data_IF_511035123471
#
_entry.id   IF_511035123471
#
_cell.length_a   1.000
_cell.length_b   1.000
_cell.length_c   1.000
_cell.angle_alpha   90.00
_cell.angle_beta   90.00
_cell.angle_gamma   90.00
#
_symmetry.space_group_name_H-M   'P 1'
#
loop_
_entity.id
_entity.type
_entity.pdbx_description
1 polymer ?
#
# COMPACT_ATOMS: atom_id res chain seq x y z
N UNK A 1 6.00 9.17 -18.13
CA UNK A 1 6.78 7.83 -17.88
C UNK A 1 7.45 7.29 -16.99
N UNK A 2 7.07 6.03 -16.59
CA UNK A 2 8.39 5.90 -15.55
C UNK A 2 9.58 5.06 -16.08
N UNK A 3 10.64 5.49 -14.99
CA UNK A 3 11.69 5.01 -14.94
C UNK A 3 12.27 3.33 -14.98
N UNK A 4 13.01 2.90 -15.45
CA UNK A 4 13.34 1.87 -15.27
C UNK A 4 14.02 1.25 -14.01
N UNK A 5 14.06 1.97 -12.66
CA UNK A 5 13.94 1.55 -11.60
C UNK A 5 12.79 1.31 -11.09
N UNK A 6 11.40 2.28 -11.57
CA UNK A 6 10.30 2.15 -11.06
C UNK A 6 9.91 0.96 -11.62
N UNK A 7 9.92 0.39 -12.82
CA UNK A 7 9.51 -0.49 -13.64
C UNK A 7 10.04 -1.73 -13.30
N UNK A 8 11.13 -1.86 -13.06
CA UNK A 8 11.87 -3.10 -11.93
C UNK A 8 11.09 -3.59 -11.11
N UNK A 9 10.86 -2.58 -10.00
CA UNK A 9 10.04 -2.84 -8.61
C UNK A 9 8.68 -2.75 -9.02
N UNK A 10 8.08 -2.38 -9.90
CA UNK A 10 6.71 -3.00 -9.93
C UNK A 10 7.01 -4.90 -10.76
N UNK A 11 7.88 -5.01 -11.33
CA UNK A 11 7.81 -6.37 -11.68
C UNK A 11 8.48 -7.72 -10.20
N UNK A 12 9.20 -6.67 -9.49
CA UNK A 12 9.56 -7.78 -8.91
C UNK A 12 8.18 -7.58 -7.32
N UNK A 13 7.08 -6.94 -7.74
CA UNK A 13 6.21 -7.09 -6.91
C UNK A 13 5.33 -8.01 -6.76
N UNK A 14 5.74 -7.96 -8.77
CA UNK A 14 4.34 -9.03 -9.65
C UNK A 14 4.93 -10.55 -9.10
N UNK A 15 6.14 -10.51 -9.03
CA UNK A 15 7.01 -11.88 -9.07
C UNK A 15 6.53 -12.37 -7.66
N UNK A 16 6.86 -11.63 -6.75
CA UNK A 16 6.68 -12.22 -5.04
C UNK A 16 5.61 -12.34 -5.10
N UNK A 17 4.51 -12.19 -6.07
CA UNK A 17 3.07 -12.28 -5.70
C UNK A 17 2.81 -13.87 -6.42
N UNK A 18 3.34 -14.33 -7.46
CA UNK A 18 3.09 -15.24 -8.36
C UNK A 18 3.15 -16.55 -8.11
N UNK A 19 3.70 -17.39 -6.49
CA UNK A 19 3.59 -18.43 -6.49
C UNK A 19 2.65 -18.12 -5.19
N UNK A 20 2.02 -16.89 -4.93
CA UNK A 20 0.63 -16.89 -3.97
C UNK A 20 -0.75 -16.20 -4.83
N UNK A 21 -0.51 -15.46 -5.40
CA UNK A 21 -1.88 -15.09 -5.96
C UNK A 21 -0.97 -15.45 -7.48
N UNK A 22 -1.72 -16.50 -7.94
CA UNK A 22 -1.87 -16.96 -9.43
C UNK A 22 -2.16 -16.18 -10.65
N UNK A 23 -3.37 -15.55 -9.96
CA UNK A 23 -4.26 -14.46 -10.90
C UNK A 23 -3.48 -13.10 -11.18
N UNK A 24 -3.29 -13.14 -12.63
CA UNK A 24 -2.58 -11.41 -13.13
C UNK A 24 -3.70 -10.86 -12.76
N UNK A 25 -5.24 -10.70 -12.52
CA UNK A 25 -5.91 -9.75 -12.42
C UNK A 25 -5.84 -9.32 -11.05
N UNK A 26 -5.27 -10.61 -9.73
CA UNK A 26 -5.49 -10.37 -8.60
C UNK A 26 -4.16 -9.62 -8.17
N UNK A 27 -3.11 -10.46 -8.93
CA UNK A 27 -1.65 -9.70 -8.49
C UNK A 27 -1.82 -8.10 -8.99
N UNK A 28 -2.59 -7.58 -9.74
CA UNK A 28 -2.64 -6.12 -10.46
C UNK A 28 -3.21 -5.59 -9.00
N UNK A 29 -4.56 -5.97 -8.80
CA UNK A 29 -5.23 -5.68 -7.16
C UNK A 29 -4.59 -5.40 -6.42
N UNK A 30 -3.96 -6.37 -5.51
CA UNK A 30 -3.03 -6.23 -4.39
C UNK A 30 -2.06 -5.22 -4.71
N UNK A 31 -1.47 -4.98 -6.21
CA UNK A 31 -0.33 -3.97 -5.87
C UNK A 31 -0.95 -2.83 -5.89
N UNK A 32 -1.77 -2.54 -6.62
CA UNK A 32 -2.69 -1.51 -6.83
C UNK A 32 -3.34 -0.90 -5.15
N UNK A 33 -3.43 -1.64 -4.88
CA UNK A 33 -4.45 -1.50 -3.23
C UNK A 33 -3.10 -0.96 -2.18
N UNK A 34 -1.86 -1.84 -2.62
CA UNK A 34 -0.87 -1.71 -1.61
C UNK A 34 -0.49 0.27 -1.58
N UNK A 35 0.29 0.13 -2.96
CA UNK A 35 0.65 1.86 -3.49
C UNK A 35 -0.10 2.92 -3.43
N UNK A 36 -1.41 2.50 -3.05
CA UNK A 36 -2.66 3.84 -3.32
C UNK A 36 -2.91 4.10 -1.82
N UNK A 37 -2.14 3.11 -0.51
CA UNK A 37 -2.33 2.99 0.69
C UNK A 37 -0.95 3.36 1.40
N UNK A 38 0.24 3.52 0.47
CA UNK A 38 1.43 3.80 1.05
C UNK A 38 1.40 5.16 0.44
N UNK A 39 0.79 5.69 -0.85
CA UNK A 39 0.66 6.69 -0.91
C UNK A 39 -0.13 8.14 -0.03
N UNK A 40 -0.84 7.36 0.37
CA UNK A 40 -1.58 8.10 1.11
C UNK A 40 -1.57 8.50 2.60
N UNK A 41 -0.46 7.64 2.98
CA UNK A 41 0.64 8.15 3.91
C UNK A 41 1.93 8.73 3.67
N UNK A 42 1.87 8.19 2.88
CA UNK A 42 3.33 9.81 1.67
C UNK A 42 2.53 11.24 1.95
N UNK A 43 1.49 11.01 1.74
CA UNK A 43 0.87 12.31 1.55
C UNK A 43 0.47 13.01 2.96
N UNK A 44 0.43 12.49 3.90
CA UNK A 44 -0.19 12.55 5.48
C UNK A 44 1.39 13.38 6.01
N UNK A 45 2.50 12.16 5.40
CA UNK A 45 3.81 12.77 6.27
C UNK A 45 4.45 13.87 5.20
N UNK A 46 4.31 14.41 4.15
CA UNK A 46 4.32 15.55 3.43
C UNK A 46 3.36 16.99 4.35
N UNK A 47 2.30 16.49 4.32
CA UNK A 47 1.52 17.84 4.95
C UNK A 47 2.14 17.91 6.69
N UNK A 48 2.60 16.58 7.36
CA UNK A 48 3.14 16.79 8.51
C UNK A 48 4.42 17.96 8.53
N UNK A 49 5.08 17.46 7.71
CA UNK A 49 6.56 18.22 7.31
C UNK A 49 6.25 19.71 7.09
N UNK A 50 5.42 19.78 6.34
CA UNK A 50 4.82 21.56 5.76
C UNK A 50 4.34 21.92 7.10
N UNK A 51 4.06 21.84 8.38
CA UNK A 51 3.42 21.96 9.15
C UNK A 51 1.95 21.60 9.33
N UNK A 52 1.23 21.49 8.68
CA UNK A 52 -0.15 20.54 9.06
C UNK A 52 -0.45 19.51 9.71
N UNK A 53 -1.45 18.77 9.50
CA UNK A 53 -1.56 17.95 10.28
C UNK A 53 -2.58 16.57 8.99
N UNK A 54 -2.11 15.54 9.87
CA UNK A 54 -2.62 14.11 8.80
C UNK A 54 -4.12 14.39 8.62
N UNK A 55 -4.21 14.03 7.33
CA UNK A 55 -5.39 13.95 7.42
C UNK A 55 -6.53 12.24 7.07
N UNK A 56 -5.61 11.43 6.14
CA UNK A 56 -6.25 9.93 6.12
C UNK A 56 -6.28 9.02 7.35
N UNK A 57 -4.90 8.85 7.94
CA UNK A 57 -4.48 8.14 9.16
C UNK A 57 -4.72 9.29 9.97
N UNK A 58 -5.59 9.48 10.89
CA UNK A 58 -5.66 10.90 11.93
C UNK A 58 -6.89 9.78 12.39
N UNK A 59 -6.82 10.32 13.99
CA UNK A 59 -8.03 9.77 14.82
C UNK A 59 -8.09 8.53 14.84
N UNK A 60 -9.42 7.62 15.06
CA UNK A 60 -9.31 6.14 15.30
C UNK A 60 -7.96 5.54 14.04
N UNK A 61 -8.46 6.14 13.05
CA UNK A 61 -7.22 5.28 11.42
C UNK A 61 -5.56 5.72 11.81
N UNK A 62 -5.55 6.30 12.83
CA UNK A 62 -3.78 6.71 13.41
C UNK A 62 -3.41 5.44 13.67
N UNK A 63 -3.65 4.07 13.80
CA UNK A 63 -2.90 2.96 13.83
C UNK A 63 -2.80 2.02 12.83
N UNK A 64 -3.94 2.57 11.54
CA UNK A 64 -3.32 2.43 10.10
C UNK A 64 -2.35 2.83 9.54
N UNK A 65 -1.63 3.80 9.41
CA UNK A 65 -0.69 4.65 8.92
C UNK A 65 0.20 3.35 8.00
N UNK A 66 0.70 3.49 6.95
CA UNK A 66 2.02 2.45 6.24
C UNK A 66 2.85 2.86 7.01
N UNK A 67 3.27 3.73 7.76
CA UNK A 67 4.87 3.42 8.32
C UNK A 67 5.05 2.60 9.96
N UNK A 68 3.00 2.23 9.72
CA UNK A 68 2.95 1.31 11.32
C UNK A 68 3.55 -0.10 10.99
N UNK A 69 3.31 -0.72 9.49
CA UNK A 69 3.40 -1.59 8.97
C UNK A 69 4.96 -1.99 8.99
N UNK A 70 5.78 -1.03 8.78
CA UNK A 70 7.35 -0.82 9.06
C UNK A 70 7.98 -0.77 9.99
N UNK A 71 7.55 -0.78 11.22
CA UNK A 71 7.88 -0.51 12.42
C UNK A 71 9.13 -0.92 12.53
N UNK A 72 9.96 -0.71 12.74
CA UNK A 72 11.08 -2.37 13.89
C UNK A 72 10.24 -2.75 14.87
N UNK A 73 10.89 -3.99 15.06
CA UNK A 73 10.40 -5.13 16.10
C UNK A 73 8.62 -5.52 16.01
N UNK A 74 8.69 -5.31 14.64
CA UNK A 74 6.83 -5.94 14.33
C UNK A 74 7.35 -7.42 13.84
N UNK A 75 6.88 -8.32 14.23
CA UNK A 75 6.68 -9.35 14.00
C UNK A 75 5.76 -9.89 12.72
N UNK A 76 6.06 -10.75 11.89
CA UNK A 76 6.00 -11.04 11.02
C UNK A 76 4.18 -11.21 10.77
N UNK A 77 3.59 -12.18 12.13
CA UNK A 77 2.28 -12.03 11.98
C UNK A 77 1.87 -10.98 12.42
N UNK A 78 1.93 -10.22 12.98
CA UNK A 78 1.53 -9.32 13.70
C UNK A 78 1.66 -7.70 12.37
N UNK A 79 2.61 -8.28 11.30
CA UNK A 79 2.45 -7.31 9.79
C UNK A 79 1.34 -7.76 9.37
N UNK A 80 1.42 -9.06 9.37
CA UNK A 80 0.15 -10.03 8.10
C UNK A 80 -1.58 -9.04 9.00
N UNK A 81 -1.54 -9.48 10.38
CA UNK A 81 -2.98 -9.50 11.02
C UNK A 81 -2.79 -7.66 10.74
N UNK A 82 -2.41 -6.80 11.14
CA UNK A 82 -2.26 -5.61 10.67
C UNK A 82 -2.42 -4.87 9.34
N UNK A 83 -2.20 -5.63 8.39
CA UNK A 83 -2.10 -5.12 7.18
C UNK A 83 -3.50 -5.97 6.23
N UNK A 84 -4.19 -7.08 6.91
CA UNK A 84 -5.29 -7.25 6.65
C UNK A 84 -6.50 -6.40 7.47
N UNK A 85 -6.30 -6.33 8.31
CA UNK A 85 -7.07 -5.30 9.41
C UNK A 85 -7.69 -4.39 8.68
N UNK A 86 -5.94 -3.14 8.35
CA UNK A 86 -5.95 -1.46 7.75
C UNK A 86 -6.41 -1.71 6.49
N UNK A 87 -6.59 -2.83 5.36
CA UNK A 87 -7.10 -2.57 4.38
C UNK A 87 -8.28 -2.94 3.76
N UNK A 88 -9.45 -3.23 5.15
CA UNK A 88 -10.80 -3.57 5.31
C UNK A 88 -11.38 -1.89 5.76
N UNK A 89 -10.27 -1.16 6.82
CA UNK A 89 -10.65 -0.24 7.86
C UNK A 89 -10.91 0.83 6.39
N UNK A 90 -9.61 1.04 5.40
CA UNK A 90 -9.90 2.16 4.70
C UNK A 90 -10.80 2.00 3.66
N UNK A 91 -11.39 1.21 3.47
CA UNK A 91 -12.85 1.23 2.55
C UNK A 91 -13.63 1.98 4.05
N UNK A 92 -13.92 1.99 4.91
CA UNK A 92 -14.69 2.65 5.91
C UNK A 92 -14.26 4.18 6.27
N UNK A 93 -13.15 4.36 6.01
CA UNK A 93 -12.11 6.05 6.68
C UNK A 93 -13.04 7.12 5.70
N UNK A 94 -13.83 7.66 6.79
CA UNK A 94 -14.91 9.01 6.04
C UNK A 94 -13.66 10.06 5.50
N UNK A 95 -11.90 10.06 5.89
CA UNK A 95 -11.24 10.97 5.49
C UNK A 95 -10.83 10.89 3.94
N UNK A 96 -10.96 9.63 3.84
CA UNK A 96 -10.36 8.72 2.27
C UNK A 96 -11.55 9.28 0.95
N UNK A 97 -10.92 9.89 -0.01
CA UNK A 97 -12.22 10.14 -1.07
C UNK A 97 -12.71 8.98 -1.48
N UNK A 98 -13.70 8.84 -2.11
CA UNK A 98 -14.83 7.97 -2.45
C UNK A 98 -14.32 6.89 -3.70
N UNK A 99 -13.28 7.98 -4.24
CA UNK A 99 -12.70 7.21 -5.32
C UNK A 99 -11.71 6.45 -4.81
N UNK A 100 -11.35 6.34 -3.78
CA UNK A 100 -9.87 5.79 -2.84
C UNK A 100 -10.80 4.43 -2.04
N UNK A 101 -11.85 4.73 -1.85
CA UNK A 101 -12.20 3.89 -0.69
C UNK A 101 -13.15 2.59 -1.55
N UNK A 102 -13.66 3.48 -2.87
CA UNK A 102 -13.89 1.68 -3.62
C UNK A 102 -12.78 0.85 -4.39
N UNK A 103 -11.78 1.51 -4.52
CA UNK A 103 -11.03 0.72 -4.69
C UNK A 103 -10.51 -0.46 -3.48
N UNK A 104 -10.44 -0.62 -1.99
CA UNK A 104 -10.58 -1.17 -1.19
C UNK A 104 -12.08 -1.55 -0.28
N UNK A 105 -13.29 -2.11 -1.64
CA UNK A 105 -14.26 -2.25 -1.40
C UNK A 105 -14.12 -4.09 -1.65
N UNK A 106 -14.53 -4.35 -0.25
CA UNK A 106 -13.87 -5.98 -0.36
C UNK A 106 -12.31 -6.86 -0.69
N UNK A 107 -11.69 -5.33 -0.55
CA UNK A 107 -10.06 -5.72 -0.38
C UNK A 107 -9.81 -6.71 0.92
N UNK A 108 -9.43 -7.97 0.81
CA UNK A 108 -8.33 -8.82 1.87
C UNK A 108 -7.41 -9.04 0.98
N UNK A 109 -6.57 -10.15 1.87
CA UNK A 109 -5.33 -10.57 1.58
C UNK A 109 -5.44 -11.86 1.52
N UNK A 110 -5.24 -12.45 0.29
CA UNK A 110 -5.60 -13.18 -0.23
C UNK A 110 -4.65 -14.21 -0.31
N UNK A 111 -3.78 -14.09 0.80
CA UNK A 111 -2.69 -15.57 1.59
C UNK A 111 -2.04 -15.32 3.04
N UNK A 112 -1.87 -15.89 3.42
CA UNK A 112 -1.05 -16.02 5.25
C UNK A 112 0.32 -16.20 5.27
N UNK A 113 0.99 -15.96 4.12
CA UNK A 113 2.12 -16.28 4.50
C UNK A 113 3.49 -14.97 4.95
N UNK A 114 3.69 -14.99 6.12
CA UNK A 114 3.96 -13.62 6.57
C UNK A 114 5.35 -13.18 5.77
N UNK A 115 6.17 -13.85 5.77
CA UNK A 115 7.61 -13.85 4.35
C UNK A 115 7.14 -12.96 3.31
N UNK A 116 5.83 -13.72 2.85
CA UNK A 116 5.95 -12.99 1.28
C UNK A 116 5.23 -11.67 1.44
N UNK A 117 4.45 -11.56 2.32
CA UNK A 117 3.79 -10.04 2.74
C UNK A 117 4.60 -9.28 2.83
N UNK A 118 6.02 -9.55 4.04
CA UNK A 118 7.31 -8.59 4.44
C UNK A 118 7.87 -8.05 3.26
N UNK A 119 8.32 -9.18 2.50
CA UNK A 119 8.77 -9.18 1.04
C UNK A 119 8.28 -8.09 0.08
N UNK A 120 6.86 -8.33 -0.07
CA UNK A 120 5.96 -7.66 -1.17
C UNK A 120 5.98 -5.93 -0.07
N UNK A 121 5.52 -5.73 0.99
CA UNK A 121 5.50 -4.31 1.26
C UNK A 121 7.08 -3.69 1.07
N UNK A 122 7.93 -4.33 1.22
CA UNK A 122 9.10 -3.71 1.60
C UNK A 122 9.23 -3.25 0.12
N UNK A 123 8.86 -4.21 -0.90
CA UNK A 123 9.28 -3.63 -2.30
C UNK A 123 8.01 -2.40 -2.81
N UNK A 124 7.25 -2.46 -2.18
CA UNK A 124 6.28 -1.15 -2.23
C UNK A 124 6.87 -0.43 -1.45
N UNK A 125 7.53 -0.09 -0.19
CA UNK A 125 7.91 0.90 0.31
C UNK A 125 8.99 1.69 -0.44
N UNK A 126 10.01 1.19 -0.72
CA UNK A 126 10.93 1.58 -1.68
C UNK A 126 9.97 2.74 -3.00
N UNK A 127 9.23 2.53 -3.36
CA UNK A 127 8.45 3.28 -4.01
C UNK A 127 8.44 4.63 -4.27
N UNK A 128 9.13 6.06 -4.22
CA UNK A 128 9.00 7.37 -4.38
C UNK A 128 7.93 7.66 -4.76
N UNK A 129 6.69 8.45 -4.28
CA UNK A 129 6.43 9.40 -5.27
C UNK A 129 6.02 10.54 -5.09
N UNK A 130 7.06 11.32 -5.72
CA UNK A 130 7.29 12.99 -5.40
C UNK A 130 5.83 13.50 -6.37
N UNK A 131 5.64 13.05 -7.13
CA UNK A 131 4.04 13.45 -7.68
C UNK A 131 3.90 12.65 -8.07
N UNK A 132 2.13 12.98 -7.91
CA UNK A 132 0.72 11.85 -8.14
C UNK A 132 0.81 11.41 -9.92
N UNK A 133 1.60 12.23 -10.69
CA UNK A 133 1.91 11.79 -11.96
C UNK A 133 2.81 10.35 -12.38
N UNK A 134 3.16 9.99 -10.93
CA UNK A 134 3.97 9.02 -10.80
C UNK A 134 3.15 7.61 -10.32
N UNK A 135 2.17 8.10 -9.68
CA UNK A 135 1.55 6.92 -9.50
C UNK A 135 0.56 6.37 -10.31
N UNK A 136 0.13 7.29 -11.53
CA UNK A 136 -0.87 7.19 -12.39
C UNK A 136 0.21 6.64 -13.55
N UNK A 137 1.36 7.06 -13.19
CA UNK A 137 1.89 5.95 -14.84
C UNK A 137 2.18 4.70 -14.04
N UNK A 138 2.14 3.95 -12.86
CA UNK A 138 2.51 3.29 -12.52
C UNK A 138 1.42 2.43 -12.91
N UNK A 139 0.35 2.71 -12.30
CA UNK A 139 -1.00 1.80 -12.74
C UNK A 139 -1.12 1.58 -14.19
N UNK A 140 -0.67 2.72 -15.21
CA UNK A 140 -0.87 2.02 -16.25
C UNK A 140 0.37 1.24 -16.71
N UNK A 141 1.81 0.89 -16.27
CA UNK A 141 2.06 0.09 -16.52
C UNK A 141 1.95 -1.27 -16.24
N UNK A 142 1.19 -1.30 -14.76
CA UNK A 142 0.40 -2.67 -14.42
C UNK A 142 -0.75 -2.99 -15.29
#
# INVERSE_FOLDING_TARGET
>A
MLDNETKRRIDTARDILVGKVPDPKSQVEQITIALIYKFMDDMDAEAEELGGERKFFSGEFEPYGWKKLMAPGLGGFEVLTLYAEAIQKLNINPNIPQLFRDIFKNAYLPYRDPQTLKSFLKTIDEFNYNHSEKLGDAFEYL
#
